data_IF_770515553155
#
_entry.id   IF_770515553155
#
_cell.length_a   1.000
_cell.length_b   1.000
_cell.length_c   1.000
_cell.angle_alpha   90.00
_cell.angle_beta   90.00
_cell.angle_gamma   90.00
#
_symmetry.space_group_name_H-M   'P 1'
#
loop_
_entity.id
_entity.type
_entity.pdbx_description
1 polymer ?
#
# COMPACT_ATOMS: atom_id res chain seq x y z
N UNK A 1 -17.84 4.87 19.24
CA UNK A 1 -17.36 2.34 18.78
C UNK A 1 -17.40 2.28 17.88
N UNK A 2 -16.31 2.20 17.25
CA UNK A 2 -15.71 2.19 16.49
C UNK A 2 -14.79 0.82 16.34
N UNK A 3 -15.25 -0.43 16.45
CA UNK A 3 -15.12 -1.50 16.59
C UNK A 3 -13.69 -1.92 15.43
N UNK A 4 -12.24 -1.81 15.66
CA UNK A 4 -11.35 -1.95 15.12
C UNK A 4 -11.32 -3.44 14.14
N UNK A 5 -11.90 -3.44 12.91
CA UNK A 5 -12.02 -4.40 11.70
C UNK A 5 -10.96 -4.62 10.89
N UNK A 6 -9.51 -3.75 11.05
CA UNK A 6 -8.78 -3.84 10.86
C UNK A 6 -7.86 -5.13 11.53
N UNK A 7 -7.34 -5.61 12.70
CA UNK A 7 -6.76 -6.13 13.29
C UNK A 7 -7.03 -7.51 13.13
N UNK A 8 -8.55 -8.22 12.97
CA UNK A 8 -8.57 -9.66 12.40
C UNK A 8 -7.84 -10.00 11.25
N UNK A 9 -7.73 -8.80 10.30
CA UNK A 9 -7.11 -9.57 8.87
C UNK A 9 -5.34 -9.30 9.26
N UNK A 10 -5.21 -8.56 9.93
CA UNK A 10 -3.65 -8.82 10.24
C UNK A 10 -2.68 -9.94 10.99
N UNK A 11 -3.43 -10.57 12.24
CA UNK A 11 -3.40 -11.52 12.73
C UNK A 11 -3.72 -12.84 11.76
N UNK A 12 -4.62 -12.72 10.70
CA UNK A 12 -4.59 -14.13 9.89
C UNK A 12 -3.57 -14.56 8.83
N UNK A 13 -2.95 -12.85 8.37
CA UNK A 13 -2.35 -12.90 7.56
C UNK A 13 -0.55 -13.07 7.96
N UNK A 14 -0.42 -12.92 9.48
CA UNK A 14 0.73 -12.99 10.12
C UNK A 14 0.32 -15.19 10.60
N UNK A 15 -0.35 -15.29 10.78
CA UNK A 15 -0.87 -17.17 11.14
C UNK A 15 -0.45 -17.61 9.73
N UNK A 16 -1.19 -17.05 8.76
CA UNK A 16 -1.00 -18.16 7.20
C UNK A 16 0.82 -17.60 6.75
N UNK A 17 1.33 -16.93 6.79
CA UNK A 17 3.16 -17.02 6.50
C UNK A 17 3.79 -17.96 7.65
N UNK A 18 3.83 -17.60 9.00
CA UNK A 18 4.06 -18.92 9.99
C UNK A 18 4.16 -20.20 9.57
N UNK A 19 2.35 -20.43 9.08
CA UNK A 19 2.29 -21.80 8.66
C UNK A 19 3.08 -22.25 7.52
N UNK A 20 3.29 -21.27 6.67
CA UNK A 20 4.40 -21.66 5.30
C UNK A 20 5.34 -21.93 5.43
N UNK A 21 5.96 -21.16 6.45
CA UNK A 21 7.42 -21.12 7.12
C UNK A 21 7.66 -22.73 7.75
N UNK A 22 6.77 -22.78 8.37
CA UNK A 22 6.69 -24.45 8.95
C UNK A 22 6.46 -25.14 8.35
N UNK A 23 5.64 -25.43 7.46
CA UNK A 23 5.55 -26.00 6.55
C UNK A 23 7.03 -26.27 5.44
N UNK A 24 7.67 -25.40 5.15
CA UNK A 24 9.07 -25.57 4.50
C UNK A 24 10.24 -25.62 5.94
N UNK A 25 9.90 -26.56 7.00
CA UNK A 25 10.56 -27.03 8.21
C UNK A 25 10.41 -28.63 8.06
N UNK A 26 8.97 -28.50 7.72
CA UNK A 26 9.02 -30.05 7.23
C UNK A 26 9.40 -30.69 6.24
N UNK A 27 9.89 -30.25 5.14
CA UNK A 27 10.11 -30.33 3.87
C UNK A 27 12.11 -30.63 4.12
N UNK A 28 12.65 -29.36 4.69
CA UNK A 28 13.84 -29.32 5.52
C UNK A 28 13.54 -30.36 6.25
N UNK A 29 12.96 -31.32 7.20
CA UNK A 29 13.38 -32.55 7.83
C UNK A 29 13.27 -33.97 6.81
N UNK A 30 12.64 -33.59 5.81
CA UNK A 30 12.35 -35.01 4.78
C UNK A 30 13.67 -35.13 4.31
N UNK A 31 14.16 -34.06 3.70
CA UNK A 31 16.26 -33.78 3.44
C UNK A 31 17.03 -34.52 4.57
N UNK A 32 16.99 -33.63 6.20
CA UNK A 32 17.72 -34.21 6.68
C UNK A 32 17.26 -35.74 7.02
N UNK A 33 16.31 -36.14 7.09
CA UNK A 33 16.15 -37.80 7.41
C UNK A 33 16.42 -38.45 6.34
N UNK A 34 16.29 -37.83 5.15
CA UNK A 34 16.89 -39.13 4.08
C UNK A 34 18.30 -38.90 4.06
N UNK A 35 18.65 -37.92 4.07
CA UNK A 35 20.18 -37.79 4.39
C UNK A 35 21.15 -38.83 5.22
N UNK A 36 20.48 -38.73 6.99
CA UNK A 36 20.80 -39.43 8.00
C UNK A 36 20.47 -41.02 7.34
N UNK A 37 19.29 -41.35 7.09
CA UNK A 37 19.18 -42.88 5.99
C UNK A 37 20.19 -43.46 5.34
N UNK A 38 20.89 -42.81 4.68
CA UNK A 38 21.88 -43.16 3.49
C UNK A 38 23.10 -42.94 4.10
N UNK A 39 22.97 -42.16 5.10
CA UNK A 39 24.65 -42.72 6.40
C UNK A 39 24.51 -43.52 7.62
N UNK A 40 23.07 -43.89 7.49
CA UNK A 40 23.31 -44.85 8.62
C UNK A 40 23.83 -46.56 8.47
N UNK A 41 24.17 -46.47 7.16
CA UNK A 41 24.54 -47.76 7.05
C UNK A 41 25.40 -48.56 7.42
N UNK A 42 26.11 -47.70 8.40
CA UNK A 42 27.03 -48.13 9.25
C UNK A 42 27.58 -48.62 10.52
N UNK A 43 27.13 -47.79 11.71
CA UNK A 43 26.93 -47.62 13.16
C UNK A 43 26.71 -47.48 14.06
N UNK A 44 25.29 -46.35 13.75
CA UNK A 44 24.63 -45.57 15.03
C UNK A 44 23.38 -44.82 14.70
N UNK A 45 22.38 -46.30 14.25
CA UNK A 45 21.29 -45.62 13.89
C UNK A 45 20.71 -45.03 14.88
N UNK A 46 20.39 -45.75 16.00
CA UNK A 46 20.05 -45.09 17.48
C UNK A 46 20.03 -43.54 17.54
N UNK A 47 21.55 -43.05 17.31
CA UNK A 47 22.12 -41.74 17.35
C UNK A 47 21.20 -40.92 16.49
N UNK A 48 21.12 -41.40 15.71
CA UNK A 48 20.20 -40.32 14.16
C UNK A 48 18.99 -40.64 14.11
N UNK A 49 18.21 -41.55 14.65
CA UNK A 49 16.94 -41.39 14.76
C UNK A 49 16.50 -40.59 16.22
N UNK A 50 17.53 -40.26 17.30
CA UNK A 50 17.37 -39.61 18.01
C UNK A 50 17.23 -37.73 17.72
N UNK A 51 18.08 -37.61 16.60
CA UNK A 51 18.22 -36.41 16.22
C UNK A 51 17.32 -36.22 15.78
N UNK A 52 17.07 -37.06 14.46
CA UNK A 52 15.53 -36.97 14.10
C UNK A 52 14.58 -36.81 14.54
N UNK A 53 14.32 -37.21 15.78
CA UNK A 53 12.84 -36.86 16.81
C UNK A 53 13.36 -35.56 17.23
N UNK A 54 14.37 -35.71 17.61
CA UNK A 54 14.51 -34.03 18.27
C UNK A 54 14.34 -32.87 17.55
N UNK A 55 14.77 -32.98 16.29
CA UNK A 55 14.47 -32.03 14.99
C UNK A 55 12.52 -32.11 14.68
N UNK A 56 12.03 -33.14 14.66
CA UNK A 56 10.64 -33.33 14.49
C UNK A 56 10.05 -32.44 15.56
N UNK A 57 10.47 -33.17 17.22
CA UNK A 57 10.06 -32.53 18.47
C UNK A 57 9.91 -30.92 18.13
N UNK A 58 10.76 -30.82 17.88
CA UNK A 58 11.17 -28.71 18.11
C UNK A 58 10.30 -27.93 16.51
N UNK A 59 10.02 -28.96 15.70
CA UNK A 59 9.15 -28.49 14.23
C UNK A 59 7.41 -28.37 14.81
N UNK A 60 7.12 -29.63 15.51
CA UNK A 60 6.39 -29.43 16.17
C UNK A 60 5.41 -28.41 17.39
N UNK A 61 6.73 -28.75 18.19
CA UNK A 61 6.59 -27.39 19.38
C UNK A 61 6.37 -26.04 18.42
N UNK A 62 7.05 -25.88 17.28
CA UNK A 62 7.50 -24.49 16.40
C UNK A 62 5.88 -24.15 15.83
N UNK A 63 5.43 -25.90 15.53
CA UNK A 63 4.18 -25.09 14.81
C UNK A 63 2.92 -25.03 15.98
N UNK A 64 3.11 -25.87 17.14
CA UNK A 64 1.98 -25.26 17.96
C UNK A 64 1.80 -23.96 18.95
N UNK A 65 3.01 -23.37 18.87
CA UNK A 65 3.18 -21.95 19.53
C UNK A 65 3.09 -21.11 18.38
N UNK A 66 3.24 -21.32 17.32
CA UNK A 66 2.88 -20.39 16.06
C UNK A 66 1.18 -20.29 15.95
N UNK A 67 0.58 -21.26 16.45
CA UNK A 67 -1.14 -21.14 16.26
C UNK A 67 -1.58 -20.85 18.10
N UNK A 68 -1.08 -21.07 19.06
CA UNK A 68 -1.63 -20.68 20.35
C UNK A 68 -1.15 -19.01 20.89
N UNK A 69 -0.04 -18.86 19.98
CA UNK A 69 0.73 -17.67 21.16
C UNK A 69 1.62 -17.31 19.86
N UNK A 70 0.66 -16.50 19.00
CA UNK A 70 1.39 -15.46 17.89
C UNK A 70 2.30 -14.26 18.29
N UNK A 71 2.07 -13.95 19.47
CA UNK A 71 2.93 -12.63 20.01
C UNK A 71 4.08 -13.33 20.70
N UNK A 72 4.67 -14.29 20.98
CA UNK A 72 6.00 -14.79 21.25
C UNK A 72 6.92 -14.08 19.94
N UNK A 73 7.39 -12.96 20.21
CA UNK A 73 8.37 -13.01 19.10
C UNK A 73 9.44 -13.88 19.45
N UNK A 74 10.09 -13.55 21.32
CA UNK A 74 11.28 -14.81 21.15
C UNK A 74 11.31 -15.48 21.34
N UNK A 75 10.18 -17.01 21.09
CA UNK A 75 9.90 -18.12 20.43
C UNK A 75 11.00 -18.39 19.74
N UNK A 76 10.65 -17.71 18.38
CA UNK A 76 11.81 -17.98 17.21
C UNK A 76 12.52 -17.81 17.32
N UNK A 77 13.26 -17.37 17.98
CA UNK A 77 14.97 -17.20 18.26
C UNK A 77 15.64 -18.25 18.90
N UNK A 78 14.22 -18.85 19.70
CA UNK A 78 14.87 -20.50 20.84
C UNK A 78 14.89 -21.45 19.63
N UNK A 79 14.23 -21.39 19.14
CA UNK A 79 13.78 -22.57 18.03
C UNK A 79 15.38 -22.79 16.79
N UNK A 80 15.43 -21.54 16.53
CA UNK A 80 17.12 -21.26 15.62
C UNK A 80 17.79 -21.79 16.43
N UNK A 81 18.31 -21.18 17.52
CA UNK A 81 19.63 -21.93 18.45
C UNK A 81 19.26 -23.18 19.16
N UNK A 82 18.08 -23.77 18.64
CA UNK A 82 18.09 -25.07 18.98
C UNK A 82 18.38 -25.86 17.70
N UNK A 83 17.64 -25.47 16.73
CA UNK A 83 18.24 -25.75 15.09
C UNK A 83 20.09 -25.58 15.13
N UNK A 84 20.93 -24.67 15.22
CA UNK A 84 22.20 -24.54 15.23
C UNK A 84 23.04 -25.92 16.44
N UNK A 85 22.27 -25.71 17.40
CA UNK A 85 22.51 -26.60 18.21
C UNK A 85 22.47 -28.42 17.85
N UNK A 86 21.23 -28.64 17.11
CA UNK A 86 21.27 -29.67 16.22
C UNK A 86 22.04 -29.64 15.41
N UNK A 87 22.16 -29.10 14.30
CA UNK A 87 23.44 -29.02 13.43
C UNK A 87 25.28 -29.33 14.13
N UNK A 88 25.29 -28.60 15.53
CA UNK A 88 25.89 -28.95 15.94
C UNK A 88 26.40 -30.12 16.78
N UNK A 89 25.55 -30.84 17.22
CA UNK A 89 25.40 -31.89 17.44
C UNK A 89 25.86 -33.30 16.26
N UNK A 90 25.13 -32.57 15.10
CA UNK A 90 25.46 -33.86 13.61
C UNK A 90 26.62 -33.65 13.40
N UNK A 91 27.32 -32.48 13.78
CA UNK A 91 28.65 -31.93 13.04
C UNK A 91 29.56 -33.04 13.91
N UNK A 92 29.61 -32.92 14.91
CA UNK A 92 30.38 -33.44 16.35
C UNK A 92 30.34 -34.78 16.12
N UNK A 93 29.01 -35.41 15.82
CA UNK A 93 28.49 -36.96 16.51
C UNK A 93 29.05 -37.87 15.28
N UNK A 94 29.61 -37.40 13.86
CA UNK A 94 30.53 -37.98 13.22
C UNK A 94 31.93 -37.60 13.93
N UNK A 95 32.55 -36.93 14.53
CA UNK A 95 33.79 -37.10 15.30
C UNK A 95 33.94 -37.80 16.69
N UNK A 96 32.98 -38.15 16.95
CA UNK A 96 32.99 -38.99 18.58
C UNK A 96 32.95 -40.95 17.70
N UNK A 97 32.84 -40.75 16.04
CA UNK A 97 32.25 -42.01 15.94
C UNK A 97 34.08 -42.71 15.44
N UNK A 98 34.88 -44.25 16.88
CA UNK A 98 35.86 -44.64 16.16
C UNK A 98 36.23 -45.18 15.06
N UNK A 99 34.91 -45.74 14.56
CA UNK A 99 35.92 -46.44 13.26
C UNK A 99 35.96 -45.46 11.58
N UNK A 100 35.68 -44.28 11.95
CA UNK A 100 35.94 -43.34 10.63
C UNK A 100 37.16 -42.75 10.60
N UNK A 101 38.23 -43.42 11.43
CA UNK A 101 40.25 -43.24 11.87
C UNK A 101 40.38 -44.21 10.62
N UNK A 102 40.30 -44.70 9.38
CA UNK A 102 41.11 -44.58 8.32
C UNK A 102 41.42 -44.32 7.43
N UNK A 103 40.11 -43.52 7.38
CA UNK A 103 39.92 -42.53 5.46
C UNK A 103 39.56 -40.89 6.03
N UNK A 104 40.12 -40.29 6.26
CA UNK A 104 40.35 -38.91 6.82
C UNK A 104 39.26 -38.25 6.26
N UNK A 105 38.27 -38.30 5.35
CA UNK A 105 37.54 -37.47 4.77
C UNK A 105 35.70 -37.95 5.85
N UNK A 106 35.29 -36.48 6.43
CA UNK A 106 34.05 -36.11 6.69
C UNK A 106 33.29 -36.11 5.75
N UNK A 107 33.44 -36.25 4.15
CA UNK A 107 32.70 -35.84 3.45
C UNK A 107 31.07 -36.81 3.50
N UNK A 108 30.25 -36.44 4.57
CA UNK A 108 29.13 -37.02 5.19
C UNK A 108 28.32 -36.47 4.40
N UNK A 109 27.35 -36.75 3.81
CA UNK A 109 25.94 -36.06 3.52
C UNK A 109 24.90 -35.45 4.68
N UNK A 110 25.62 -35.49 6.04
CA UNK A 110 25.44 -34.54 7.23
C UNK A 110 26.01 -33.27 6.68
N UNK A 111 27.08 -32.90 5.90
CA UNK A 111 27.49 -31.56 5.37
C UNK A 111 26.51 -30.86 4.54
N UNK A 112 25.56 -31.44 4.61
CA UNK A 112 24.55 -30.33 3.88
C UNK A 112 23.43 -29.79 4.68
N UNK A 113 23.43 -30.63 5.98
CA UNK A 113 22.46 -30.00 7.03
C UNK A 113 22.23 -28.63 7.16
N UNK A 114 23.44 -28.14 7.87
CA UNK A 114 24.19 -26.61 7.72
C UNK A 114 23.08 -25.70 6.84
N UNK A 115 23.23 -26.01 5.35
CA UNK A 115 23.13 -25.22 4.10
C UNK A 115 21.36 -24.99 3.93
N UNK A 116 20.88 -25.97 4.57
CA UNK A 116 19.65 -26.57 4.07
C UNK A 116 18.87 -25.70 5.09
N UNK A 117 19.51 -25.90 6.47
CA UNK A 117 18.74 -24.77 7.50
C UNK A 117 19.62 -23.50 7.72
N UNK A 118 20.17 -22.95 6.84
CA UNK A 118 20.65 -21.38 6.62
C UNK A 118 19.72 -20.65 5.96
N UNK A 119 19.57 -21.50 4.68
CA UNK A 119 18.79 -21.39 4.21
C UNK A 119 16.88 -21.30 4.01
N UNK A 120 16.74 -22.20 5.50
CA UNK A 120 15.54 -22.28 6.03
C UNK A 120 15.31 -21.02 6.76
N UNK A 121 16.31 -20.53 7.71
CA UNK A 121 16.17 -19.36 8.36
C UNK A 121 16.69 -18.17 7.68
N UNK A 122 16.76 -18.02 5.97
CA UNK A 122 17.33 -17.50 5.35
C UNK A 122 15.82 -17.00 5.04
N UNK A 123 14.75 -17.50 3.88
CA UNK A 123 13.37 -17.05 3.79
C UNK A 123 13.15 -16.58 5.00
N UNK A 124 13.20 -16.41 6.08
CA UNK A 124 12.35 -15.07 6.77
C UNK A 124 12.69 -13.80 6.99
N UNK A 125 14.03 -13.64 6.33
CA UNK A 125 14.33 -12.73 5.89
C UNK A 125 14.12 -11.87 7.18
N UNK A 126 15.19 -12.04 7.88
CA UNK A 126 15.19 -11.38 9.28
C UNK A 126 16.69 -11.48 9.43
N UNK A 127 17.87 -10.65 9.84
CA UNK A 127 18.66 -10.31 9.67
C UNK A 127 19.75 -10.86 10.89
N UNK A 128 18.75 -10.82 12.45
CA UNK A 128 19.44 -11.09 13.20
C UNK A 128 19.55 -12.53 13.30
N UNK A 129 18.40 -12.85 12.42
CA UNK A 129 18.16 -14.27 12.94
C UNK A 129 19.53 -15.30 12.01
N UNK A 130 19.58 -14.56 11.02
CA UNK A 130 20.36 -15.03 9.83
C UNK A 130 22.18 -14.99 10.56
N UNK A 131 22.46 -14.16 11.27
CA UNK A 131 23.76 -14.01 12.02
C UNK A 131 23.70 -15.07 13.17
N UNK A 132 22.69 -15.04 13.80
CA UNK A 132 22.89 -15.67 14.76
C UNK A 132 23.01 -17.12 14.63
N UNK A 133 22.27 -17.48 13.95
CA UNK A 133 22.36 -19.22 13.38
C UNK A 133 23.54 -19.45 12.64
N UNK A 134 23.58 -18.51 11.28
CA UNK A 134 25.54 -19.00 10.93
C UNK A 134 26.74 -18.49 11.68
N UNK A 135 26.45 -17.43 12.53
CA UNK A 135 27.67 -17.69 13.74
C UNK A 135 27.42 -18.71 14.01
N UNK A 136 26.32 -19.34 14.87
CA UNK A 136 26.59 -20.43 16.01
C UNK A 136 27.39 -22.03 15.33
N UNK A 137 26.47 -21.85 14.43
CA UNK A 137 27.20 -23.17 13.05
C UNK A 137 28.20 -22.76 12.64
N UNK A 138 28.60 -21.73 12.72
CA UNK A 138 30.45 -21.55 11.77
C UNK A 138 31.12 -21.92 12.92
N UNK A 139 30.82 -20.96 13.81
CA UNK A 139 32.39 -21.32 15.20
C UNK A 139 31.90 -22.67 15.64
N UNK A 140 31.03 -23.46 15.52
CA UNK A 140 30.58 -24.93 16.00
C UNK A 140 31.55 -25.62 15.18
N UNK A 141 31.26 -25.63 13.34
CA UNK A 141 32.30 -26.22 12.82
C UNK A 141 33.63 -26.15 12.65
N UNK A 142 34.47 -24.53 12.86
CA UNK A 142 35.97 -24.19 13.29
C UNK A 142 35.96 -24.98 14.61
N UNK A 143 35.56 -24.90 15.67
CA UNK A 143 35.63 -25.62 16.62
C UNK A 143 36.11 -27.18 16.62
N UNK A 144 34.85 -27.99 15.79
CA UNK A 144 34.71 -28.88 15.23
C UNK A 144 36.73 -29.58 14.95
N UNK A 145 36.88 -28.74 13.86
CA UNK A 145 37.97 -28.49 13.20
C UNK A 145 39.54 -29.04 13.90
N UNK A 146 39.41 -27.84 14.82
CA UNK A 146 40.23 -27.82 15.81
C UNK A 146 40.56 -28.75 16.49
N UNK A 147 39.56 -29.52 17.46
CA UNK A 147 39.62 -30.86 18.15
C UNK A 147 39.75 -31.90 17.25
N UNK A 148 39.52 -32.10 15.92
CA UNK A 148 40.28 -32.94 15.09
C UNK A 148 41.89 -33.16 14.98
N UNK A 149 42.29 -31.68 14.52
CA UNK A 149 43.71 -31.64 14.34
C UNK A 149 44.53 -32.00 15.34
N UNK A 150 43.59 -31.64 16.98
CA UNK A 150 44.19 -32.19 18.05
C UNK A 150 44.10 -33.36 18.20
N UNK A 151 43.55 -33.95 18.22
CA UNK A 151 43.30 -35.59 18.52
C UNK A 151 44.33 -36.42 17.14
N UNK A 152 44.46 -36.13 15.96
CA UNK A 152 44.62 -36.83 14.92
C UNK A 152 46.55 -36.40 14.69
N UNK A 153 47.10 -35.06 15.41
CA UNK A 153 48.41 -35.09 15.16
C UNK A 153 49.39 -35.16 16.44
N UNK A 154 50.35 -35.65 16.07
CA UNK A 154 51.48 -35.69 16.82
C UNK A 154 52.15 -34.04 17.27
N UNK A 155 52.34 -34.23 18.65
CA UNK A 155 53.10 -32.50 18.64
C UNK A 155 53.55 -31.99 17.64
N UNK A 156 53.44 -30.75 16.87
CA UNK A 156 54.07 -30.07 15.98
C UNK A 156 52.99 -29.08 15.30
N UNK A 157 53.72 -28.05 14.78
CA UNK A 157 52.92 -26.48 14.34
C UNK A 157 52.48 -27.21 12.73
N UNK A 158 53.53 -27.74 12.33
CA UNK A 158 53.31 -28.72 11.18
C UNK A 158 52.30 -29.30 10.94
N UNK A 159 52.58 -30.28 11.02
CA UNK A 159 51.12 -31.30 11.16
C UNK A 159 49.62 -30.89 11.77
N UNK A 160 49.74 -29.89 12.76
CA UNK A 160 48.73 -29.24 13.02
C UNK A 160 48.43 -28.00 12.18
N UNK A 161 48.74 -27.98 11.27
CA UNK A 161 48.49 -26.68 9.71
C UNK A 161 47.71 -27.68 8.98
N UNK A 162 49.01 -28.49 8.27
CA UNK A 162 48.11 -29.59 7.53
C UNK A 162 46.80 -30.60 7.87
N UNK A 163 46.86 -30.71 9.08
CA UNK A 163 45.32 -31.24 9.55
C UNK A 163 44.38 -30.28 9.18
N UNK A 164 44.54 -29.10 9.55
CA UNK A 164 43.51 -28.40 9.41
C UNK A 164 42.90 -27.38 7.78
N UNK A 165 44.21 -27.58 7.05
CA UNK A 165 43.54 -27.41 5.52
C UNK A 165 43.33 -28.67 4.71
N UNK A 166 42.07 -29.37 5.47
CA UNK A 166 41.22 -30.61 4.86
C UNK A 166 40.26 -30.18 3.98
N UNK A 167 39.47 -30.84 3.15
CA UNK A 167 38.41 -30.74 2.97
C UNK A 167 37.41 -30.13 3.90
N UNK A 168 37.05 -30.42 4.66
CA UNK A 168 36.76 -29.87 6.03
C UNK A 168 36.25 -28.60 6.13
N UNK A 169 37.40 -27.60 5.69
CA UNK A 169 37.84 -26.36 6.11
C UNK A 169 37.30 -25.72 4.38
N UNK A 170 37.39 -26.42 3.57
CA UNK A 170 36.68 -25.83 1.98
C UNK A 170 35.02 -25.27 2.50
N UNK A 171 34.83 -27.09 3.19
CA UNK A 171 33.31 -26.88 3.06
C UNK A 171 32.71 -25.91 4.12
N UNK A 172 33.75 -25.38 5.26
CA UNK A 172 32.96 -24.45 5.96
C UNK A 172 33.35 -23.10 6.06
N UNK A 173 34.17 -22.42 4.90
CA UNK A 173 34.53 -21.97 4.22
C UNK A 173 33.35 -21.01 3.30
N UNK A 174 33.22 -22.02 2.49
CA UNK A 174 31.89 -22.14 1.60
C UNK A 174 30.59 -22.26 2.34
N UNK A 175 29.79 -22.39 3.68
CA UNK A 175 28.93 -22.32 4.40
C UNK A 175 29.22 -20.80 4.88
N UNK A 176 30.32 -20.00 5.43
CA UNK A 176 30.52 -19.02 5.88
C UNK A 176 30.75 -17.93 4.65
N UNK A 177 30.69 -18.55 3.23
CA UNK A 177 30.61 -17.23 2.47
C UNK A 177 29.17 -17.88 2.30
N UNK A 178 28.35 -18.63 2.16
CA UNK A 178 26.61 -18.37 1.71
C UNK A 178 26.14 -17.90 2.86
N UNK A 179 26.88 -17.61 4.36
CA UNK A 179 26.25 -17.18 5.09
C UNK A 179 26.04 -15.97 5.28
N UNK A 180 26.83 -15.19 4.65
CA UNK A 180 27.27 -14.14 4.17
C UNK A 180 26.49 -13.52 2.83
N UNK A 181 26.36 -14.13 1.55
CA UNK A 181 25.57 -13.98 0.65
C UNK A 181 24.39 -13.78 1.18
N UNK A 182 23.95 -14.85 1.66
CA UNK A 182 22.47 -14.73 2.60
C UNK A 182 22.40 -13.68 3.19
N UNK A 183 23.28 -13.01 3.87
CA UNK A 183 22.69 -11.97 5.05
C UNK A 183 22.70 -10.71 4.07
N UNK A 184 23.19 -10.44 3.02
CA UNK A 184 23.39 -9.51 2.06
C UNK A 184 22.45 -9.03 1.23
N UNK A 185 21.54 -10.48 0.70
CA UNK A 185 20.78 -10.49 0.01
C UNK A 185 19.28 -9.82 0.62
N UNK A 186 19.15 -11.18 2.08
CA UNK A 186 18.43 -10.51 2.96
C UNK A 186 18.44 -9.15 3.38
N UNK A 187 19.44 -8.46 3.25
CA UNK A 187 19.18 -6.95 3.80
C UNK A 187 19.12 -6.24 2.28
N UNK A 188 19.34 -6.42 1.78
CA UNK A 188 18.78 -5.69 0.26
C UNK A 188 17.02 -6.04 -0.41
N UNK A 189 16.74 -6.86 0.05
CA UNK A 189 15.57 -7.66 0.26
C UNK A 189 14.56 -6.19 1.10
N UNK A 190 15.65 -6.58 2.03
CA UNK A 190 14.62 -5.40 3.54
C UNK A 190 14.78 -4.17 2.93
N UNK A 191 15.56 -3.68 2.80
CA UNK A 191 15.83 -2.33 2.36
C UNK A 191 14.74 -1.89 1.40
N UNK A 192 14.99 -2.73 0.07
CA UNK A 192 13.78 -2.96 -1.20
C UNK A 192 12.38 -2.53 -0.68
N UNK A 193 12.16 -3.59 0.18
CA UNK A 193 11.05 -3.74 1.26
C UNK A 193 10.44 -2.22 1.58
N UNK A 194 11.51 -1.39 2.76
CA UNK A 194 11.13 -0.46 2.94
C UNK A 194 10.83 1.01 2.16
N UNK A 195 11.44 0.91 1.23
CA UNK A 195 11.37 1.53 -0.13
C UNK A 195 9.94 1.73 -0.30
N UNK A 196 9.79 0.78 -0.78
CA UNK A 196 8.16 0.05 -1.62
C UNK A 196 7.16 1.00 -0.87
N UNK A 197 7.15 0.38 0.32
CA UNK A 197 6.51 0.80 1.62
C UNK A 197 5.87 2.05 2.20
N UNK A 198 7.91 2.81 1.58
CA UNK A 198 7.62 4.59 2.16
C UNK A 198 6.81 4.99 0.83
N UNK A 199 6.79 4.42 -0.45
CA UNK A 199 6.35 5.47 -1.71
C UNK A 199 4.99 5.06 -1.59
N UNK A 200 4.16 3.57 -1.21
CA UNK A 200 2.88 3.61 -1.15
C UNK A 200 2.23 4.39 -0.19
N UNK A 201 3.25 4.54 1.31
CA UNK A 201 2.20 5.51 2.11
C UNK A 201 2.83 6.59 1.82
N UNK A 202 3.61 7.38 1.01
CA UNK A 202 3.64 8.79 0.68
C UNK A 202 2.55 9.06 -0.40
N UNK A 203 2.57 8.36 -1.25
CA UNK A 203 0.99 8.01 -1.75
C UNK A 203 -0.36 8.21 -2.02
N UNK A 204 -0.21 7.08 -0.61
CA UNK A 204 -1.92 7.10 0.07
C UNK A 204 -1.77 8.49 0.99
N UNK A 205 -0.97 9.28 1.68
CA UNK A 205 -0.84 10.77 1.94
C UNK A 205 -0.92 11.92 1.07
N UNK A 206 -0.37 11.68 -0.08
CA UNK A 206 -0.72 12.44 -1.39
C UNK A 206 -2.46 12.46 -1.73
N UNK A 207 -3.05 11.29 -1.95
CA UNK A 207 -4.15 10.85 -2.13
C UNK A 207 -5.62 11.49 -1.66
N UNK A 208 -4.89 11.67 -0.09
CA UNK A 208 -5.56 12.34 1.07
C UNK A 208 -5.92 13.99 0.79
N UNK A 209 -5.15 14.65 0.02
CA UNK A 209 -4.94 16.38 0.02
C UNK A 209 -5.17 16.42 -1.45
N UNK A 210 -4.86 15.27 -2.13
CA UNK A 210 -5.02 15.90 -3.70
C UNK A 210 -5.98 14.61 -4.80
N UNK A 211 -6.73 14.87 -5.51
CA UNK A 211 -7.49 13.97 -6.64
C UNK A 211 -5.87 13.07 -7.14
N UNK A 212 -6.31 11.79 -7.39
CA UNK A 212 -5.52 10.75 -7.98
C UNK A 212 -4.79 11.13 -8.83
N UNK A 213 -5.14 11.57 -10.17
CA UNK A 213 -4.21 12.44 -11.21
C UNK A 213 -3.29 13.22 -11.05
N UNK A 214 -3.80 14.05 -10.37
CA UNK A 214 -3.00 15.28 -9.68
C UNK A 214 -1.53 14.89 -8.72
N UNK A 215 -1.72 13.94 -7.66
CA UNK A 215 -1.20 12.97 -6.80
C UNK A 215 0.18 12.33 -7.71
N UNK A 216 -0.45 11.72 -8.92
CA UNK A 216 0.33 11.26 -9.95
C UNK A 216 1.07 11.66 -10.78
N UNK A 217 0.53 13.03 -10.95
CA UNK A 217 1.84 14.01 -11.33
C UNK A 217 2.42 14.74 -10.77
N UNK A 218 2.55 14.67 -9.70
CA UNK A 218 3.05 15.60 -8.51
C UNK A 218 4.00 14.73 -8.75
N UNK A 219 3.94 12.99 -8.61
CA UNK A 219 4.89 12.11 -8.31
C UNK A 219 5.97 11.99 -9.40
N UNK A 220 5.34 12.01 -10.70
CA UNK A 220 6.21 12.02 -11.79
C UNK A 220 6.74 13.36 -12.02
N UNK A 221 6.47 14.48 -12.07
CA UNK A 221 7.26 15.58 -12.12
C UNK A 221 7.76 16.55 -11.28
N UNK A 222 7.97 16.10 -9.98
CA UNK A 222 7.94 16.17 -8.53
C UNK A 222 7.45 17.95 -8.22
N UNK A 223 7.52 18.58 -7.39
CA UNK A 223 7.13 19.81 -7.00
C UNK A 223 7.62 20.90 -7.58
N UNK A 224 7.77 20.53 -9.20
CA UNK A 224 8.13 21.78 -9.76
C UNK A 224 7.14 22.06 -11.10
N UNK A 225 6.09 21.46 -10.41
CA UNK A 225 4.84 22.02 -11.79
C UNK A 225 4.65 22.94 -11.78
N UNK A 226 5.24 23.85 -12.41
CA UNK A 226 4.91 25.34 -12.70
C UNK A 226 3.55 25.48 -12.96
N UNK A 227 3.00 27.21 -13.11
CA UNK A 227 1.88 27.49 -13.43
C UNK A 227 2.01 27.47 -15.10
N UNK A 228 0.70 26.84 -15.64
CA UNK A 228 0.63 26.49 -17.35
C UNK A 228 -0.99 26.64 -17.74
N UNK A 229 -1.01 27.53 -18.59
CA UNK A 229 -1.86 28.15 -19.56
C UNK A 229 -2.41 27.02 -20.24
N UNK A 230 -3.92 26.73 -19.99
CA UNK A 230 -4.65 25.07 -20.14
C UNK A 230 -5.76 25.47 -20.40
N UNK A 231 -6.63 24.91 -20.99
CA UNK A 231 -8.41 25.07 -21.06
C UNK A 231 -9.09 24.30 -20.37
N UNK A 232 -9.93 24.50 -19.78
CA UNK A 232 -10.34 23.26 -19.04
C UNK A 232 -11.67 23.66 -18.63
N UNK A 233 -12.70 22.64 -18.62
CA UNK A 233 -14.07 22.80 -17.49
C UNK A 233 -14.42 23.48 -16.27
N UNK A 234 -15.02 23.99 -15.42
CA UNK A 234 -14.58 24.72 -14.37
C UNK A 234 -16.21 24.31 -13.79
N UNK A 235 -16.40 23.69 -12.75
CA UNK A 235 -17.76 23.42 -12.41
C UNK A 235 -17.63 23.81 -10.84
N UNK A 236 -18.17 24.49 -10.44
CA UNK A 236 -18.95 25.39 -9.04
C UNK A 236 -20.03 24.69 -9.13
N UNK A 237 -20.50 23.80 -7.29
CA UNK A 237 -21.34 23.01 -6.88
C UNK A 237 -21.53 23.39 -5.43
N UNK A 238 -22.65 23.97 -4.78
CA UNK A 238 -22.83 25.11 -3.90
C UNK A 238 -24.46 24.02 -3.20
N UNK A 239 -24.34 23.95 -1.83
CA UNK A 239 -25.85 23.72 -1.31
C UNK A 239 -26.39 25.02 -0.77
N UNK A 240 -27.75 25.44 -1.38
CA UNK A 240 -28.58 26.51 -1.27
C UNK A 240 -28.96 26.95 0.09
N UNK A 241 -28.97 28.15 0.83
CA UNK A 241 -28.99 28.27 2.07
C UNK A 241 -28.63 27.41 3.24
N UNK A 242 -27.28 26.93 2.95
CA UNK A 242 -26.75 26.04 3.82
C UNK A 242 -26.22 27.20 4.88
N UNK A 243 -26.14 28.17 5.17
CA UNK A 243 -26.05 29.10 6.40
C UNK A 243 -27.20 28.96 7.73
N UNK A 244 -28.33 29.01 6.55
CA UNK A 244 -29.45 28.97 7.79
C UNK A 244 -29.65 27.37 8.28
N UNK A 245 -29.22 26.77 7.20
CA UNK A 245 -28.96 25.19 7.52
C UNK A 245 -28.20 24.64 8.77
N UNK A 246 -27.38 25.66 8.60
CA UNK A 246 -26.15 25.03 9.49
C UNK A 246 -26.16 25.69 11.13
N UNK A 247 -27.08 27.30 11.30
CA UNK A 247 -27.35 27.82 12.30
C UNK A 247 -28.60 26.80 13.03
N UNK A 248 -29.59 25.96 12.52
CA UNK A 248 -30.26 25.30 13.09
C UNK A 248 -30.61 23.63 12.95
N UNK A 249 -29.27 23.38 12.54
CA UNK A 249 -28.98 21.98 13.05
C UNK A 249 -27.85 21.91 13.86
N UNK A 250 -27.61 20.89 14.58
CA UNK A 250 -26.17 20.58 15.32
C UNK A 250 -25.54 19.87 14.93
N UNK A 251 -23.71 20.39 15.13
CA UNK A 251 -22.66 20.35 14.39
C UNK A 251 -22.70 18.90 14.05
N UNK A 252 -22.79 17.57 14.44
CA UNK A 252 -22.88 15.74 14.08
C UNK A 252 -23.35 15.90 13.08
N UNK A 253 -25.36 16.07 13.24
CA UNK A 253 -25.74 16.14 11.71
C UNK A 253 -25.30 16.91 10.72
N UNK A 254 -25.14 17.81 10.80
CA UNK A 254 -24.47 19.01 9.60
C UNK A 254 -23.43 18.62 9.11
N UNK A 255 -22.43 17.74 10.24
CA UNK A 255 -20.93 16.96 9.49
C UNK A 255 -21.24 15.82 8.58
N UNK A 256 -22.25 14.66 9.54
CA UNK A 256 -22.74 13.27 8.90
C UNK A 256 -23.31 14.09 6.85
N UNK A 257 -23.75 14.77 7.15
CA UNK A 257 -24.84 15.33 5.90
C UNK A 257 -23.78 16.22 4.72
N UNK A 258 -23.25 17.03 5.49
CA UNK A 258 -22.19 17.49 4.49
C UNK A 258 -20.95 16.49 4.29
N UNK A 259 -20.51 15.74 4.75
CA UNK A 259 -19.75 14.44 4.63
C UNK A 259 -20.19 13.40 2.94
N UNK A 260 -21.61 13.08 3.39
CA UNK A 260 -22.37 12.31 2.29
C UNK A 260 -22.74 13.28 1.02
N UNK A 261 -22.86 14.26 0.90
CA UNK A 261 -22.91 15.22 0.07
C UNK A 261 -21.83 15.21 -0.40
N UNK A 262 -19.73 15.97 0.18
CA UNK A 262 -18.95 15.72 -1.00
C UNK A 262 -18.71 13.95 -0.97
N UNK A 263 -19.04 13.10 -0.25
CA UNK A 263 -18.65 12.07 -0.70
C UNK A 263 -19.56 11.88 -2.25
N UNK A 264 -20.77 12.21 -2.30
CA UNK A 264 -21.18 11.63 -3.96
C UNK A 264 -21.02 13.02 -4.46
N UNK A 265 -21.04 13.48 -4.46
CA UNK A 265 -20.25 14.61 -5.65
C UNK A 265 -18.67 14.04 -5.70
N UNK A 266 -17.57 14.06 -4.86
CA UNK A 266 -16.49 13.20 -5.28
C UNK A 266 -16.42 12.29 -6.04
N UNK A 267 -17.17 11.11 -5.72
CA UNK A 267 -17.37 9.96 -6.22
C UNK A 267 -17.85 10.37 -7.86
N UNK A 268 -18.52 10.88 -8.09
CA UNK A 268 -19.21 11.56 -9.45
C UNK A 268 -18.33 12.25 -10.14
N UNK A 269 -17.23 13.09 -9.69
CA UNK A 269 -15.99 13.78 -10.40
C UNK A 269 -15.07 12.61 -10.48
N UNK A 270 -14.72 11.71 -9.98
CA UNK A 270 -13.92 10.56 -9.80
C UNK A 270 -14.62 9.52 -10.69
N UNK A 271 -15.29 9.80 -11.11
CA UNK A 271 -16.00 8.55 -12.39
C UNK A 271 -15.75 9.26 -13.54
N UNK A 272 -16.04 10.49 -13.45
CA UNK A 272 -15.89 11.46 -15.02
C UNK A 272 -14.54 11.84 -15.34
N UNK A 273 -13.90 11.42 -14.68
CA UNK A 273 -12.50 11.94 -14.26
C UNK A 273 -11.76 13.57 -14.17
N UNK A 274 -12.98 14.15 -13.15
CA UNK A 274 -12.45 15.50 -13.44
C UNK A 274 -11.83 15.08 -11.82
N UNK A 275 -11.38 16.50 -11.86
CA UNK A 275 -10.41 16.62 -10.25
C UNK A 275 -10.99 17.52 -9.32
N UNK A 276 -10.88 17.39 -8.30
CA UNK A 276 -11.68 18.16 -6.91
C UNK A 276 -10.43 19.11 -6.87
N UNK A 277 -10.80 20.72 -7.54
CA UNK A 277 -9.52 21.39 -6.56
C UNK A 277 -9.32 21.93 -5.36
N UNK A 278 -10.79 21.90 -4.61
CA UNK A 278 -10.49 22.18 -3.51
C UNK A 278 -12.96 22.24 -3.01
N UNK A 279 -12.67 21.88 -1.57
CA UNK A 279 -14.16 22.76 -0.44
C UNK A 279 -13.77 23.82 0.32
N UNK A 280 -14.96 24.88 -0.27
CA UNK A 280 -15.08 25.97 0.50
C UNK A 280 -16.34 25.93 1.06
N UNK A 281 -16.03 25.70 2.10
CA UNK A 281 -17.64 25.26 3.06
C UNK A 281 -18.11 24.42 2.42
N UNK A 282 -19.71 24.55 2.17
CA UNK A 282 -20.25 24.10 1.57
C UNK A 282 -20.08 23.72 0.11
N UNK A 283 -19.43 24.58 -0.30
CA UNK A 283 -19.12 24.66 -2.13
C UNK A 283 -18.17 23.56 -2.37
N UNK A 284 -17.99 23.00 -3.60
CA UNK A 284 -17.19 22.66 -4.34
C UNK A 284 -16.60 23.03 -5.31
N UNK A 285 -15.26 23.30 -6.05
CA UNK A 285 -14.58 23.19 -7.53
C UNK A 285 -14.20 22.38 -7.41
N UNK A 286 -14.72 21.86 -9.12
CA UNK A 286 -14.40 20.52 -9.63
C UNK A 286 -13.60 21.24 -11.12
N UNK A 287 -12.44 20.79 -11.26
CA UNK A 287 -12.22 20.67 -13.19
C UNK A 287 -11.83 19.65 -13.76
N UNK A 288 -12.33 19.68 -15.29
CA UNK A 288 -12.13 18.92 -16.10
C UNK A 288 -10.69 18.93 -17.16
N UNK A 289 -9.81 18.68 -17.79
CA UNK A 289 -8.48 19.18 -18.41
C UNK A 289 -7.45 19.71 -17.79
N UNK A 290 -7.64 19.05 -16.22
CA UNK A 290 -6.06 19.08 -15.52
C UNK A 290 -5.36 17.37 -14.87
N UNK A 291 -4.64 17.84 -14.73
CA UNK A 291 -3.38 18.36 -14.71
C UNK A 291 -3.33 18.90 -16.13
N UNK A 292 -3.48 17.39 -17.55
CA UNK A 292 -3.31 17.32 -18.56
C UNK A 292 -4.95 17.47 -19.20
N UNK A 293 -5.02 17.91 -19.85
CA UNK A 293 -6.29 18.17 -21.21
C UNK A 293 -6.34 17.16 -21.82
N UNK A 294 -7.74 16.37 -21.96
CA UNK A 294 -8.15 15.67 -23.34
C UNK A 294 -8.94 16.29 -24.16
N UNK A 295 -9.21 15.48 -24.90
CA UNK A 295 -10.75 16.30 -25.83
C UNK A 295 -12.17 16.04 -25.62
N UNK A 296 -12.54 15.50 -24.49
CA UNK A 296 -13.61 15.14 -24.10
C UNK A 296 -13.70 15.52 -22.93
N UNK A 297 -12.92 16.58 -22.52
CA UNK A 297 -13.15 17.12 -21.18
C UNK A 297 -14.50 17.56 -20.97
N UNK A 298 -15.00 18.48 -22.07
CA UNK A 298 -16.62 19.34 -21.56
C UNK A 298 -17.55 18.29 -21.98
N UNK A 299 -17.63 17.38 -22.41
CA UNK A 299 -18.68 16.04 -22.48
C UNK A 299 -18.41 15.97 -21.21
N UNK A 300 -17.50 15.35 -20.28
CA UNK A 300 -17.24 14.50 -19.11
C UNK A 300 -17.69 15.34 -18.02
N UNK A 301 -17.20 16.80 -18.09
CA UNK A 301 -18.29 18.07 -17.18
C UNK A 301 -19.67 17.40 -16.95
N UNK A 302 -19.99 17.70 -18.03
CA UNK A 302 -21.31 18.28 -18.58
C UNK A 302 -22.30 16.59 -17.89
N UNK A 303 -21.39 15.45 -18.49
CA UNK A 303 -22.21 14.15 -18.39
C UNK A 303 -22.11 14.14 -16.29
N UNK A 304 -21.19 14.93 -15.86
CA UNK A 304 -20.77 14.52 -14.53
C UNK A 304 -21.85 15.34 -13.58
N UNK A 305 -22.13 16.70 -14.21
CA UNK A 305 -22.86 17.84 -13.80
C UNK A 305 -24.72 17.13 -13.76
N UNK A 306 -24.88 16.79 -14.73
CA UNK A 306 -26.25 15.99 -14.76
C UNK A 306 -26.21 14.76 -14.06
N UNK A 307 -25.31 13.79 -13.37
CA UNK A 307 -24.99 13.17 -12.96
C UNK A 307 -25.40 13.39 -11.39
N UNK A 308 -24.79 14.27 -10.44
CA UNK A 308 -24.29 15.22 -9.41
C UNK A 308 -26.11 15.77 -9.09
N UNK A 309 -26.64 15.93 -10.55
CA UNK A 309 -27.55 17.08 -10.00
C UNK A 309 -28.71 15.94 -9.98
N UNK A 310 -28.73 14.70 -10.45
CA UNK A 310 -29.72 14.32 -10.58
C UNK A 310 -29.70 12.84 -8.50
N UNK A 311 -28.24 12.57 -8.66
CA UNK A 311 -27.80 11.98 -7.74
C UNK A 311 -28.40 12.63 -6.53
N UNK A 312 -27.94 14.52 -6.11
CA UNK A 312 -28.32 15.11 -5.06
C UNK A 312 -29.84 14.86 -4.88
N UNK A 313 -30.43 15.43 -6.32
CA UNK A 313 -31.82 15.34 -6.13
C UNK A 313 -32.51 14.41 -5.00
N UNK A 314 -31.75 13.01 -5.57
CA UNK A 314 -32.66 11.69 -5.05
C UNK A 314 -32.15 11.22 -3.66
N UNK A 315 -31.07 12.29 -3.52
CA UNK A 315 -30.83 11.76 -2.21
C UNK A 315 -30.89 12.66 -1.20
N UNK A 316 -31.50 13.56 -1.64
CA UNK A 316 -32.45 14.85 -0.90
C UNK A 316 -33.68 14.42 -0.66
N UNK A 317 -34.48 14.31 -1.47
CA UNK A 317 -35.95 13.28 -1.36
C UNK A 317 -35.78 12.09 -0.27
N UNK A 318 -34.24 11.69 -0.51
CA UNK A 318 -34.49 10.52 0.95
C UNK A 318 -33.91 11.14 2.17
N UNK A 319 -34.01 12.01 2.11
CA UNK A 319 -33.81 13.02 3.74
C UNK A 319 -35.22 13.12 4.06
N UNK A 320 -35.43 13.09 5.50
CA UNK A 320 -36.55 13.37 6.12
C UNK A 320 -36.60 15.39 6.23
N UNK A 321 -37.35 16.02 6.24
CA UNK A 321 -36.87 17.14 6.14
C UNK A 321 -36.51 17.84 7.12
N UNK A 322 -35.14 18.22 7.35
CA UNK A 322 -34.16 18.93 8.37
C UNK A 322 -34.75 20.65 8.64
N UNK A 323 -35.32 20.61 9.80
CA UNK A 323 -35.98 21.85 10.47
C UNK A 323 -37.04 22.37 9.26
N UNK A 324 -37.94 21.23 8.47
CA UNK A 324 -39.24 21.86 7.50
C UNK A 324 -38.69 22.38 5.86
N UNK A 325 -37.35 22.72 5.87
CA UNK A 325 -36.23 23.02 4.67
C UNK A 325 -35.75 21.60 4.02
N UNK A 326 -36.08 21.80 2.43
CA UNK A 326 -35.52 20.76 1.95
C UNK A 326 -34.69 21.64 1.00
N UNK A 327 -32.96 21.27 1.68
CA UNK A 327 -32.06 22.05 0.82
C UNK A 327 -32.16 21.48 -0.68
N UNK A 328 -31.14 22.39 -1.41
CA UNK A 328 -31.25 22.03 -2.95
C UNK A 328 -29.77 22.94 -3.21
N UNK A 329 -29.27 22.35 -4.41
CA UNK A 329 -28.15 22.35 -4.61
C UNK A 329 -28.08 23.18 -6.35
N UNK A 330 -27.12 24.08 -6.62
CA UNK A 330 -26.92 25.09 -8.06
C UNK A 330 -25.54 24.35 -8.42
N UNK A 331 -25.59 24.35 -9.53
CA UNK A 331 -24.11 23.82 -10.00
C UNK A 331 -24.30 25.09 -11.40
N UNK A 332 -22.84 25.28 -11.18
CA UNK A 332 -22.63 26.35 -12.53
C UNK A 332 -21.38 25.62 -13.60
N UNK A 333 -21.30 26.00 -14.51
CA UNK A 333 -20.25 25.22 -15.34
C UNK A 333 -19.79 25.99 -16.80
N UNK A 334 -18.38 26.01 -16.61
CA UNK A 334 -18.23 26.84 -17.76
C UNK A 334 -16.59 26.29 -18.88
N UNK A 335 -16.64 26.58 -19.57
CA UNK A 335 -15.36 26.22 -20.53
C UNK A 335 -14.35 27.58 -20.92
N UNK A 336 -13.47 27.69 -20.89
CA UNK A 336 -12.40 29.08 -20.72
C UNK A 336 -10.96 28.41 -20.72
N UNK A 337 -9.96 29.49 -20.76
CA UNK A 337 -8.56 29.17 -20.23
C UNK A 337 -8.28 29.34 -19.22
N UNK A 338 -7.88 28.72 -18.65
CA UNK A 338 -7.18 28.81 -16.90
C UNK A 338 -5.95 28.39 -16.45
N UNK A 339 -5.12 29.05 -15.85
CA UNK A 339 -3.63 28.84 -15.55
C UNK A 339 -4.24 27.39 -14.00
N UNK A 340 -3.45 26.36 -14.56
CA UNK A 340 -3.19 25.53 -13.51
C UNK A 340 -1.63 24.89 -13.39
N UNK A 341 -1.26 24.82 -11.87
CA UNK A 341 -0.27 24.12 -11.34
C UNK A 341 -0.17 24.40 -9.97
N UNK A 342 1.06 24.46 -9.57
CA UNK A 342 1.23 24.46 -8.10
C UNK A 342 1.91 26.05 -7.72
N UNK A 343 1.20 25.93 -6.88
CA UNK A 343 1.39 27.75 -5.41
C UNK A 343 2.18 27.73 -5.09
N UNK A 344 3.71 27.82 -4.97
CA UNK A 344 4.62 27.72 -3.62
C UNK A 344 4.07 29.61 -2.97
N UNK A 345 3.86 28.85 -1.39
CA UNK A 345 4.02 29.78 -0.75
C UNK A 345 4.34 30.03 0.83
N UNK A 346 6.25 29.06 0.52
CA UNK A 346 6.68 28.91 1.24
C UNK A 346 6.64 27.65 2.15
N UNK A 347 5.88 27.63 3.49
CA UNK A 347 5.57 26.33 3.94
C UNK A 347 4.45 25.70 3.37
N UNK A 348 3.44 26.48 2.09
CA UNK A 348 2.46 25.13 2.15
C UNK A 348 2.02 25.46 0.28
N UNK A 349 2.15 24.51 -0.26
CA UNK A 349 2.67 24.58 -1.70
C UNK A 349 0.99 23.98 -2.42
N UNK A 350 0.48 24.20 -3.03
CA UNK A 350 -0.99 24.43 -3.13
C UNK A 350 -1.17 23.72 -4.90
N UNK A 351 -1.67 23.09 -5.12
CA UNK A 351 -2.30 22.62 -6.47
C UNK A 351 -3.11 23.28 -6.42
N UNK A 352 -3.59 24.60 -7.80
CA UNK A 352 -4.57 25.64 -7.68
C UNK A 352 -5.03 25.87 -9.50
N UNK A 353 -6.28 26.15 -9.32
CA UNK A 353 -6.73 26.90 -11.02
C UNK A 353 -7.20 28.16 -10.90
N UNK A 354 -6.37 28.50 -11.19
CA UNK A 354 -6.63 30.05 -11.37
C UNK A 354 -7.23 30.87 -12.83
N UNK A 355 -7.78 31.95 -12.53
CA UNK A 355 -8.47 32.49 -14.12
C UNK A 355 -10.21 32.86 -14.13
N UNK A 356 -10.11 33.92 -14.94
CA UNK A 356 -11.65 34.20 -15.36
C UNK A 356 -12.74 33.47 -15.40
N UNK A 357 -12.37 32.21 -16.58
CA UNK A 357 -13.14 30.95 -16.15
C UNK A 357 -13.33 30.82 -14.86
N UNK A 358 -12.93 30.44 -13.88
CA UNK A 358 -13.03 30.04 -12.77
C UNK A 358 -14.14 30.91 -11.70
N UNK A 359 -14.26 32.40 -12.15
CA UNK A 359 -14.98 33.18 -11.57
C UNK A 359 -16.09 33.27 -12.31
N UNK A 360 -16.23 33.09 -13.48
CA UNK A 360 -17.37 33.14 -14.32
C UNK A 360 -18.24 31.70 -13.92
N UNK A 361 -17.96 30.25 -14.05
CA UNK A 361 -18.22 29.11 -13.15
C UNK A 361 -18.97 29.23 -12.00
N UNK A 362 -18.35 29.97 -10.82
CA UNK A 362 -18.53 30.93 -9.65
C UNK A 362 -20.17 31.53 -9.83
N UNK A 363 -19.90 32.44 -10.69
CA UNK A 363 -21.10 33.40 -11.22
C UNK A 363 -21.93 32.58 -11.62
N UNK A 364 -21.97 31.62 -12.55
CA UNK A 364 -23.36 30.65 -13.04
C UNK A 364 -23.52 29.84 -12.03
N UNK A 365 -22.97 29.45 -10.93
CA UNK A 365 -23.76 28.62 -10.20
C UNK A 365 -24.23 29.88 -8.96
N UNK A 366 -24.07 30.85 -8.87
CA UNK A 366 -24.67 31.69 -8.06
C UNK A 366 -26.74 31.67 -8.42
N UNK A 367 -26.30 32.16 -10.08
CA UNK A 367 -27.50 32.76 -10.85
C UNK A 367 -28.50 31.87 -11.11
N UNK A 368 -27.99 30.37 -10.85
CA UNK A 368 -29.05 29.05 -10.68
C UNK A 368 -30.27 29.58 -9.57
N UNK A 369 -30.42 30.34 -8.60
CA UNK A 369 -30.85 30.87 -7.32
C UNK A 369 -31.96 31.15 -7.98
N UNK A 370 -32.07 32.41 -9.04
CA UNK A 370 -32.55 33.49 -9.50
C UNK A 370 -33.49 32.79 -10.92
N UNK A 371 -32.88 32.08 -11.76
CA UNK A 371 -33.41 31.29 -12.49
C UNK A 371 -34.22 30.43 -12.17
N UNK A 372 -34.02 29.60 -10.83
CA UNK A 372 -34.71 28.26 -10.61
C UNK A 372 -34.38 26.96 -10.82
N UNK A 373 -32.85 26.78 -10.97
CA UNK A 373 -32.41 25.99 -11.83
C UNK A 373 -31.47 25.03 -11.26
N UNK A 374 -31.55 24.12 -11.98
CA UNK A 374 -30.47 22.91 -10.72
C UNK A 374 -28.64 23.17 -11.23
N UNK A 375 -28.71 23.26 -12.57
CA UNK A 375 -27.62 23.47 -13.27
C UNK A 375 -27.58 24.79 -14.37
N UNK A 376 -26.48 25.43 -14.35
CA UNK A 376 -26.43 26.60 -15.46
C UNK A 376 -25.25 26.17 -16.20
N UNK A 377 -25.43 26.07 -17.74
CA UNK A 377 -23.60 26.51 -18.63
C UNK A 377 -23.30 27.02 -19.26
N UNK A 378 -22.37 27.89 -19.52
CA UNK A 378 -22.17 28.19 -20.77
C UNK A 378 -22.31 28.09 -22.06
N UNK A 379 -23.19 29.38 -23.42
CA UNK A 379 -22.41 28.70 -24.46
C UNK A 379 -21.01 28.36 -24.59
N UNK A 380 -20.18 28.70 -24.10
CA UNK A 380 -18.69 28.53 -24.38
C UNK A 380 -18.10 26.72 -24.17
N UNK A 381 -19.03 26.20 -23.53
CA UNK A 381 -18.87 24.74 -23.24
C UNK A 381 -19.40 24.32 -23.62
N UNK A 382 -20.64 24.46 -24.48
CA UNK A 382 -21.71 23.63 -25.35
C UNK A 382 -20.95 23.79 -26.68
N UNK A 383 -20.39 24.70 -27.46
CA UNK A 383 -20.02 25.24 -28.27
C UNK A 383 -18.65 24.07 -28.40
N UNK A 384 -17.93 23.67 -27.41
CA UNK A 384 -16.79 23.46 -26.93
C UNK A 384 -16.97 21.52 -27.09
N UNK A 385 -18.55 20.97 -27.36
CA UNK A 385 -18.99 19.85 -26.70
C UNK A 385 -18.69 19.16 -28.57
N UNK A 386 -17.78 17.83 -28.12
CA UNK A 386 -18.24 16.67 -29.03
C UNK A 386 -19.07 16.18 -29.36
N UNK A 387 -19.79 15.88 -28.68
CA UNK A 387 -21.37 15.32 -28.51
C UNK A 387 -22.21 15.71 -28.47
N UNK A 388 -23.84 15.55 -29.00
CA UNK A 388 -25.01 16.21 -29.10
C UNK A 388 -25.67 16.27 -27.84
N UNK A 389 -25.21 18.16 -27.72
CA UNK A 389 -25.70 18.68 -25.97
C UNK A 389 -27.74 17.74 -26.09
N UNK A 390 -27.93 17.40 -24.85
CA UNK A 390 -29.41 16.78 -24.45
C UNK A 390 -30.17 17.89 -24.08
N UNK A 391 -30.36 18.45 -25.54
CA UNK A 391 -31.14 19.88 -25.54
C UNK A 391 -32.91 19.61 -25.07
N UNK A 392 -33.77 18.81 -24.87
CA UNK A 392 -34.74 18.33 -24.62
C UNK A 392 -35.23 18.75 -23.07
N UNK A 393 -34.34 19.20 -21.97
CA UNK A 393 -34.99 19.29 -20.96
C UNK A 393 -34.13 21.09 -20.36
N UNK A 394 -33.27 21.56 -21.51
CA UNK A 394 -32.71 22.61 -21.17
C UNK A 394 -33.46 23.81 -21.40
N UNK A 395 -33.45 25.21 -20.61
CA UNK A 395 -34.02 26.17 -21.58
C UNK A 395 -32.73 27.34 -21.50
N UNK A 396 -32.90 27.90 -23.01
CA UNK A 396 -31.74 28.83 -23.50
C UNK A 396 -32.20 30.34 -22.82
N UNK A 397 -30.87 31.14 -22.83
CA UNK A 397 -31.39 32.47 -22.19
C UNK A 397 -30.16 33.39 -22.62
N UNK A 398 -30.32 34.05 -23.56
CA UNK A 398 -29.43 35.44 -24.21
C UNK A 398 -28.65 36.09 -23.49
N UNK A 399 -27.49 36.67 -23.32
CA UNK A 399 -27.62 38.27 -22.90
C UNK A 399 -27.37 38.50 -21.70
N UNK A 400 -26.92 37.61 -20.56
CA UNK A 400 -27.11 37.30 -19.33
C UNK A 400 -25.76 38.20 -18.58
N UNK A 401 -26.18 39.44 -17.50
CA UNK A 401 -25.49 40.24 -17.09
C UNK A 401 -24.72 39.11 -15.79
N UNK A 402 -23.64 39.05 -15.76
CA UNK A 402 -23.08 38.19 -14.52
C UNK A 402 -21.96 39.90 -13.59
N UNK A 403 -22.52 39.43 -12.49
CA UNK A 403 -22.44 41.07 -11.70
C UNK A 403 -20.54 40.87 -11.53
N UNK A 404 -20.24 41.96 -12.12
CA UNK A 404 -18.73 42.03 -11.81
C UNK A 404 -17.91 41.68 -13.22
N UNK A 405 -18.64 41.55 -14.30
CA UNK A 405 -17.80 41.12 -15.57
C UNK A 405 -18.58 42.28 -16.72
N UNK A 406 -17.66 42.75 -17.35
CA UNK A 406 -17.76 43.33 -18.34
C UNK A 406 -18.37 42.30 -19.94
N UNK A 407 -19.25 42.44 -19.69
CA UNK A 407 -19.83 41.59 -21.16
C UNK A 407 -21.08 40.66 -20.62
N UNK A 408 -21.75 40.05 -21.76
CA UNK A 408 -22.79 39.24 -21.78
C UNK A 408 -22.64 38.28 -22.03
N UNK A 409 -23.52 37.01 -21.75
CA UNK A 409 -23.01 35.51 -21.85
C UNK A 409 -24.38 35.02 -22.12
N UNK A 410 -24.14 34.08 -22.82
CA UNK A 410 -25.26 33.04 -23.54
C UNK A 410 -25.14 31.57 -22.71
N UNK A 411 -26.37 31.57 -22.12
CA UNK A 411 -26.33 30.04 -21.19
C UNK A 411 -27.74 29.57 -21.37
N UNK A 412 -27.11 28.49 -20.77
CA UNK A 412 -28.01 27.22 -20.77
C UNK A 412 -28.47 26.53 -19.70
N UNK A 413 -29.75 26.81 -19.11
CA UNK A 413 -30.18 26.17 -17.51
C UNK A 413 -30.92 24.81 -17.74
N UNK A 414 -30.64 24.45 -16.64
CA UNK A 414 -32.02 23.32 -16.40
C UNK A 414 -32.48 23.34 -15.53
N UNK A 415 -34.34 23.87 -15.89
CA UNK A 415 -35.15 24.26 -14.49
C UNK A 415 -35.18 23.42 -13.57
N UNK A 416 -35.29 23.73 -12.32
CA UNK A 416 -36.01 22.41 -11.38
C UNK A 416 -37.16 22.08 -11.51
N UNK A 417 -37.71 20.90 -11.40
CA UNK A 417 -38.87 19.98 -11.54
C UNK A 417 -39.65 20.75 -10.27
N UNK A 418 -40.78 21.62 -10.32
CA UNK A 418 -42.11 22.02 -9.31
C UNK A 418 -42.12 21.32 -8.80
N UNK A 419 -41.64 21.16 -7.38
CA UNK A 419 -42.14 20.28 -6.21
C UNK A 419 -43.47 20.57 -5.89
N UNK A 420 -44.29 19.46 -6.55
CA UNK A 420 -45.92 20.41 -5.90
C UNK A 420 -45.72 19.71 -4.55
N UNK A 421 -46.04 20.85 -3.71
CA UNK A 421 -45.99 20.33 -2.08
C UNK A 421 -47.03 19.10 -1.71
N UNK A 422 -46.65 17.90 -1.07
CA UNK A 422 -47.43 16.98 -0.92
C UNK A 422 -48.80 17.48 -0.01
N UNK A 423 -49.73 17.50 0.02
CA UNK A 423 -50.68 17.84 1.20
C UNK A 423 -50.87 16.93 2.10
#
# INVERSE_FOLDING_TARGET
LGQNRDGTSLLGVDASRELRWNALRLVAFGIVAVNLFFESSHHNIVGYLLIAFAYLTVTATSILTSFYRPDWRNATMIYILIDAVLVSVVLYGNLLDTAATANHNLTTTSLVIPFVLLNHVALRQDQGRIIVFSSAVFFAWIGMLIVQALRHHSIGLTPFIEGLFNKDLGFAASFGFTAIAVHLFASEMQQTRLLALNADNMRRNLTRFFSPQVALTLQEEGPNLGLMRNHAAVMFIDIRAFTRLSENTSPEKLALMLSAYRQIVSKSVLKHRGVIDKFTGDGILAVFGVPHNANDDTDRALACAIEISNSLDSWLEGQKRLDGMIPSVGIGLHYGSILSGVVKSGYHDEFTVLGDTVNVAYRLERITKSLGASLVVSMDLVQALKFRFPSTSFMQMQGVDLPGRDGKLDILFLPRAKRVPAR
#
